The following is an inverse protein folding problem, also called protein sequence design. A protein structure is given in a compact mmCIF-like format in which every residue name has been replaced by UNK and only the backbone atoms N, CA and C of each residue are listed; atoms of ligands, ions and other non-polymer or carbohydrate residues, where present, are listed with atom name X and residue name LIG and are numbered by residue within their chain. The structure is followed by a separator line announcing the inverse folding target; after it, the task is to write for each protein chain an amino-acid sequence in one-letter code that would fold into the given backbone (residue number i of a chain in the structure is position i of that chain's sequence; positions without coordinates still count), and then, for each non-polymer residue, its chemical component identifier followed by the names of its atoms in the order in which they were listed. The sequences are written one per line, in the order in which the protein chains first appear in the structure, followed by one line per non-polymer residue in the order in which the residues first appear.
data_IF_808144160036
#
_entry.id   IF_808144160036
#
_cell.length_a   1.000
_cell.length_b   1.000
_cell.length_c   1.000
_cell.angle_alpha   90.00
_cell.angle_beta   90.00
_cell.angle_gamma   90.00
#
_symmetry.space_group_name_H-M   'P 1'
#
loop_
_entity.id
_entity.type
_entity.pdbx_description
1 polymer ?
#
# COMPACT_ATOMS: atom_id res chain seq x y z
N UNK A 1 19.71 9.65 -12.93
CA UNK A 1 18.79 9.14 -12.32
C UNK A 1 17.77 9.31 -13.77
N UNK A 2 16.61 8.29 -13.33
CA UNK A 2 15.57 8.12 -14.62
C UNK A 2 14.46 8.65 -14.23
N UNK A 3 13.73 9.73 -14.84
CA UNK A 3 12.47 9.88 -14.61
C UNK A 3 11.40 8.69 -15.29
N UNK A 4 10.08 8.51 -14.77
CA UNK A 4 8.99 7.91 -15.08
C UNK A 4 7.35 8.72 -14.96
N UNK A 5 6.74 8.93 -16.06
CA UNK A 5 5.92 9.54 -15.28
C UNK A 5 4.81 8.45 -15.27
N UNK A 6 3.76 8.32 -14.29
CA UNK A 6 2.68 7.44 -13.98
C UNK A 6 1.59 7.80 -15.14
N UNK A 7 1.13 6.69 -15.78
CA UNK A 7 0.20 6.68 -16.73
C UNK A 7 -1.52 6.84 -16.68
N UNK A 8 -1.30 6.67 -15.06
CA UNK A 8 -2.88 6.85 -14.70
C UNK A 8 -3.04 7.96 -14.29
N UNK A 9 -1.85 9.05 -13.23
CA UNK A 9 -2.57 10.09 -12.22
C UNK A 9 -0.88 10.83 -13.17
N UNK A 10 -0.14 10.99 -13.58
CA UNK A 10 0.69 11.67 -14.37
C UNK A 10 1.91 12.13 -13.51
N UNK A 11 1.90 11.89 -12.28
CA UNK A 11 3.03 11.81 -11.14
C UNK A 11 4.22 11.47 -11.55
N UNK A 12 5.37 11.90 -11.21
CA UNK A 12 6.49 11.59 -11.98
C UNK A 12 7.32 11.12 -10.67
N UNK A 13 8.08 9.86 -10.94
CA UNK A 13 8.75 8.85 -9.98
C UNK A 13 10.31 8.66 -10.47
N UNK A 14 11.66 8.81 -9.78
CA UNK A 14 12.74 8.34 -9.77
C UNK A 14 13.08 6.75 -10.13
N UNK A 15 13.68 6.57 -10.66
CA UNK A 15 14.44 5.41 -10.91
C UNK A 15 15.84 5.39 -11.06
N UNK A 16 16.99 4.87 -9.77
CA UNK A 16 17.96 4.79 -9.61
C UNK A 16 18.39 4.11 -10.81
N UNK A 17 19.67 4.94 -11.53
CA UNK A 17 20.41 4.50 -12.66
C UNK A 17 20.48 3.55 -12.86
N UNK A 18 21.39 2.56 -11.52
CA UNK A 18 22.21 0.98 -11.33
C UNK A 18 20.64 0.54 -10.97
N UNK A 19 19.61 0.29 -11.20
CA UNK A 19 18.59 -0.52 -10.98
C UNK A 19 18.33 -2.03 -11.47
N UNK A 20 18.42 -3.28 -11.14
CA UNK A 20 18.47 -4.02 -11.75
C UNK A 20 17.29 -4.25 -12.99
N UNK A 21 18.02 -5.03 -13.77
CA UNK A 21 16.65 -5.75 -14.82
C UNK A 21 15.78 -6.11 -14.28
N UNK A 22 14.64 -6.25 -15.09
CA UNK A 22 13.51 -7.28 -14.65
C UNK A 22 12.32 -6.50 -14.25
N UNK A 23 11.17 -7.05 -13.92
CA UNK A 23 10.05 -6.17 -13.64
C UNK A 23 9.61 -5.71 -12.17
N UNK A 24 9.59 -4.87 -11.78
CA UNK A 24 9.42 -4.55 -10.19
C UNK A 24 8.39 -3.50 -10.19
N UNK A 25 8.02 -3.19 -8.74
CA UNK A 25 6.57 -2.49 -8.70
C UNK A 25 7.36 -0.98 -7.99
N UNK A 26 7.03 -0.10 -8.23
CA UNK A 26 6.65 1.48 -7.49
C UNK A 26 5.68 2.12 -7.02
N UNK A 27 5.30 1.93 -5.76
CA UNK A 27 4.88 2.77 -5.58
C UNK A 27 4.38 4.33 -5.96
N UNK A 28 2.79 4.75 -6.50
CA UNK A 28 2.44 5.58 -7.09
C UNK A 28 1.59 6.54 -6.55
N UNK A 29 0.22 6.01 -6.26
CA UNK A 29 -1.23 6.89 -5.85
C UNK A 29 -1.42 5.73 -4.57
N UNK A 30 -2.91 6.38 -4.10
CA UNK A 30 -3.36 5.65 -2.78
C UNK A 30 -3.88 4.35 -3.27
N UNK A 31 -3.92 4.21 -4.38
CA UNK A 31 -5.10 2.95 -5.02
C UNK A 31 -4.34 2.43 -6.25
N UNK A 32 -3.49 2.62 -6.75
CA UNK A 32 -2.32 2.20 -7.90
C UNK A 32 -0.85 2.16 -7.61
N UNK A 33 -0.20 1.15 -7.98
CA UNK A 33 1.32 0.74 -8.12
C UNK A 33 1.78 1.13 -9.81
N UNK A 34 3.08 1.54 -9.64
CA UNK A 34 3.63 1.65 -11.03
C UNK A 34 4.42 -0.51 -11.20
N UNK A 35 3.92 -0.91 -12.38
CA UNK A 35 4.57 -1.98 -12.94
C UNK A 35 5.65 -1.58 -13.62
N UNK A 36 6.92 -2.03 -13.34
CA UNK A 36 8.03 -0.99 -14.45
C UNK A 36 8.95 -2.20 -15.18
N UNK A 37 9.26 -2.43 -16.29
CA UNK A 37 10.38 -3.39 -16.65
C UNK A 37 11.26 -2.43 -17.11
N UNK A 38 12.43 -2.94 -16.62
CA UNK A 38 13.94 -2.46 -17.33
C UNK A 38 14.40 -3.87 -17.77
N UNK A 39 14.98 -3.19 -18.47
CA UNK A 39 15.95 -4.17 -19.57
C UNK A 39 17.35 -3.31 -19.97
N UNK A 40 18.65 -3.94 -20.16
CA UNK A 40 19.78 -3.49 -20.35
C UNK A 40 19.90 -1.86 -19.81
N UNK A 41 19.52 -2.26 -18.62
CA UNK A 41 19.42 -0.49 -18.21
C UNK A 41 18.48 0.62 -18.51
N UNK A 42 17.71 -0.03 -19.24
CA UNK A 42 15.91 1.22 -20.30
C UNK A 42 14.88 0.55 -19.49
N UNK A 43 14.12 1.49 -19.16
CA UNK A 43 12.99 1.20 -19.08
C UNK A 43 12.16 0.66 -20.56
N UNK A 44 11.65 -0.49 -20.40
CA UNK A 44 11.00 -0.90 -21.40
C UNK A 44 9.44 -0.68 -21.43
N UNK A 45 8.96 -0.68 -20.52
CA UNK A 45 7.27 -0.79 -20.21
C UNK A 45 6.97 -0.14 -18.54
N UNK A 46 5.94 0.66 -18.66
CA UNK A 46 5.56 1.00 -17.25
C UNK A 46 4.04 0.77 -17.46
N UNK A 47 3.44 0.02 -16.31
CA UNK A 47 1.74 -0.15 -16.47
C UNK A 47 1.62 -0.12 -15.16
N UNK A 48 0.10 0.14 -14.79
CA UNK A 48 -0.33 0.65 -14.06
C UNK A 48 -1.49 -0.74 -12.63
N UNK A 49 -1.11 -1.19 -11.74
CA UNK A 49 -1.43 -2.16 -11.15
C UNK A 49 -2.62 -1.11 -10.48
N UNK A 50 -3.92 -2.00 -9.45
CA UNK A 50 -4.43 -1.64 -8.70
C UNK A 50 -3.25 -1.67 -7.65
N UNK A 51 -3.23 -0.69 -6.51
CA UNK A 51 -2.23 -0.76 -5.29
C UNK A 51 -2.84 -2.17 -4.49
N UNK A 52 -1.48 -2.81 -4.40
CA UNK A 52 -1.63 -4.20 -3.32
C UNK A 52 -2.39 -3.46 -1.84
N UNK A 53 -1.77 -2.10 -1.71
CA UNK A 53 -2.16 -1.17 -0.89
C UNK A 53 -3.29 -0.58 -0.79
N UNK A 54 -4.14 -0.44 -1.71
CA UNK A 54 -5.68 0.61 -2.15
C UNK A 54 -6.47 -0.81 -1.05
N UNK A 55 -5.77 -1.62 -0.78
CA UNK A 55 -6.41 -2.77 -0.46
C UNK A 55 -6.19 -3.29 1.01
N UNK A 56 -5.46 -2.39 2.04
CA UNK A 56 -6.03 -2.47 3.06
C UNK A 56 -7.80 -2.73 3.71
N UNK A 57 -8.35 -3.97 2.95
CA UNK A 57 -9.42 -3.77 2.48
C UNK A 57 -9.76 -4.79 4.56
N UNK A 58 -9.61 -3.77 5.21
CA UNK A 58 -10.06 -3.80 7.05
C UNK A 58 -10.74 -2.71 7.31
N UNK A 59 -11.63 -2.94 8.53
CA UNK A 59 -12.73 -2.20 8.46
C UNK A 59 -12.62 -2.09 10.18
N UNK A 60 -12.68 -1.57 11.65
CA UNK A 60 -13.04 -1.74 12.59
C UNK A 60 -14.12 -2.15 13.11
N UNK A 61 -14.52 -3.39 13.75
CA UNK A 61 -15.36 -3.77 14.64
C UNK A 61 -15.31 -2.90 16.07
N UNK A 62 -16.32 -2.09 16.01
CA UNK A 62 -16.68 -1.34 17.15
C UNK A 62 -16.66 -1.56 18.29
N UNK A 63 -17.00 -2.86 18.68
CA UNK A 63 -17.60 -3.58 19.87
C UNK A 63 -16.69 -3.94 20.58
N UNK A 64 -14.84 -4.62 19.66
CA UNK A 64 -13.83 -5.14 19.89
C UNK A 64 -12.91 -4.07 19.99
N UNK A 65 -12.90 -2.42 19.70
CA UNK A 65 -12.01 -1.69 20.01
C UNK A 65 -10.98 -1.61 21.26
N UNK A 66 -12.04 -2.17 22.35
CA UNK A 66 -11.21 -2.42 23.35
C UNK A 66 -10.30 -3.38 24.12
N UNK A 67 -10.63 -5.00 23.24
CA UNK A 67 -9.18 -5.67 22.93
C UNK A 67 -7.94 -5.55 22.47
N UNK A 68 -7.88 -4.13 22.03
CA UNK A 68 -6.61 -3.54 20.98
C UNK A 68 -5.71 -3.08 22.54
N UNK A 69 -4.11 -4.24 22.05
CA UNK A 69 -3.34 -3.93 22.89
C UNK A 69 -2.77 -1.90 23.00
N UNK A 70 -2.90 -1.71 24.87
CA UNK A 70 -2.65 -0.37 25.07
C UNK A 70 -1.72 0.26 24.25
N UNK A 71 -0.43 -0.30 23.67
CA UNK A 71 0.47 0.73 23.35
C UNK A 71 0.09 0.60 21.76
N UNK A 72 -0.68 0.21 20.75
CA UNK A 72 -1.26 0.37 19.79
C UNK A 72 -1.82 1.82 19.61
N UNK A 73 -1.51 2.65 18.73
CA UNK A 73 -1.67 3.74 18.20
C UNK A 73 -3.27 3.52 17.68
N UNK A 74 -4.53 3.59 17.93
CA UNK A 74 -5.86 3.16 17.31
C UNK A 74 -6.04 4.55 16.36
N UNK A 75 -5.66 5.79 16.80
CA UNK A 75 -5.55 7.18 15.71
C UNK A 75 -5.19 6.83 15.07
N UNK A 76 -3.99 6.36 14.76
CA UNK A 76 -3.10 6.48 13.91
C UNK A 76 -3.69 4.99 12.55
N UNK A 77 -4.43 3.72 13.67
CA UNK A 77 -5.03 2.57 13.06
C UNK A 77 -6.66 3.06 12.09
N UNK A 78 -7.24 4.05 12.84
CA UNK A 78 -8.28 4.37 12.15
C UNK A 78 -7.86 5.70 10.62
N UNK A 79 -6.68 6.56 11.07
CA UNK A 79 -5.84 7.17 9.79
C UNK A 79 -5.89 6.20 8.51
N UNK A 80 -5.03 4.71 9.00
CA UNK A 80 -4.66 3.79 7.97
C UNK A 80 -6.18 3.09 7.48
N UNK A 81 -6.97 2.87 8.25
CA UNK A 81 -8.69 2.27 7.74
C UNK A 81 -8.86 3.41 7.02
N UNK A 82 -9.51 4.76 7.33
CA UNK A 82 -9.59 5.48 6.05
C UNK A 82 -8.93 6.44 5.01
N UNK A 83 -7.53 5.98 5.21
CA UNK A 83 -6.71 5.72 3.73
C UNK A 83 -6.20 7.54 4.55
N UNK A 84 -6.50 8.02 5.19
CA UNK A 84 -5.91 9.46 5.61
C UNK A 84 -3.98 9.00 6.14
N UNK A 85 -3.70 8.49 6.18
CA UNK A 85 -2.35 7.52 6.05
C UNK A 85 -1.68 6.60 5.14
N UNK A 86 -0.54 7.02 5.15
CA UNK A 86 -0.14 5.66 4.12
C UNK A 86 0.72 4.59 5.45
N UNK A 87 0.42 3.05 5.20
CA UNK A 87 0.92 2.13 5.82
C UNK A 87 2.44 2.40 5.68
N UNK A 88 3.35 1.81 7.08
CA UNK A 88 4.29 1.72 6.51
C UNK A 88 4.40 -0.17 6.72
N UNK A 89 5.35 -1.24 7.10
CA UNK A 89 5.39 -2.24 7.21
C UNK A 89 4.78 -2.77 8.60
N UNK A 90 5.58 -2.05 9.37
CA UNK A 90 4.61 -2.16 11.38
C UNK A 90 3.65 -1.49 10.89
N UNK A 91 2.75 -0.52 10.20
CA UNK A 91 1.11 -1.09 10.11
C UNK A 91 0.35 -2.30 9.66
N UNK A 92 1.23 -2.81 8.94
CA UNK A 92 0.80 -4.01 8.47
C UNK A 92 0.78 -4.90 9.30
N UNK A 93 2.13 -5.26 10.20
CA UNK A 93 2.38 -6.14 10.94
C UNK A 93 0.81 -5.55 12.34
N UNK A 94 0.68 -4.89 12.35
CA UNK A 94 -0.33 -4.17 13.51
C UNK A 94 -1.55 -4.95 13.01
N UNK A 95 -1.95 -4.43 11.70
CA UNK A 95 -3.13 -4.55 11.22
C UNK A 95 -3.39 -6.22 11.19
N UNK A 96 -2.32 -6.73 10.72
CA UNK A 96 -2.86 -8.46 10.60
C UNK A 96 -2.65 -9.05 12.31
N UNK A 97 -2.06 -8.15 13.56
CA UNK A 97 -2.38 -8.67 14.73
C UNK A 97 -3.69 -8.17 14.98
N UNK A 98 -4.28 -7.09 14.63
CA UNK A 98 -5.44 -6.60 14.92
C UNK A 98 -6.53 -7.83 14.15
N UNK A 99 -6.53 -8.68 13.19
CA UNK A 99 -7.38 -8.99 12.73
C UNK A 99 -7.22 -10.18 13.36
N UNK A 100 -6.33 -10.90 13.70
CA UNK A 100 -6.08 -12.15 14.70
C UNK A 100 -6.49 -11.63 16.42
N UNK A 101 -7.53 -10.79 16.83
CA UNK A 101 -7.56 -10.40 17.70
C UNK A 101 -8.96 -9.89 17.46
N UNK A 102 -9.51 -9.63 16.44
CA UNK A 102 -11.19 -9.37 15.48
C UNK A 102 -11.36 -7.73 15.82
N UNK A 103 -10.47 -7.17 15.97
CA UNK A 103 -10.25 -5.38 16.65
C UNK A 103 -10.13 -4.86 14.94
N UNK A 104 -10.02 -5.67 14.02
CA UNK A 104 -10.42 -5.42 12.50
C UNK A 104 -10.87 -6.24 12.03
N UNK A 105 -11.56 -6.53 10.73
CA UNK A 105 -11.61 -7.83 10.42
C UNK A 105 -11.78 -6.91 8.74
N UNK A 106 -11.53 -7.98 7.55
CA UNK A 106 -11.64 -7.60 6.39
C UNK A 106 -12.84 -6.93 5.40
N UNK A 107 -12.61 -5.96 4.84
CA UNK A 107 -14.08 -5.63 4.06
C UNK A 107 -14.59 -6.66 2.88
N UNK A 108 -15.54 -7.68 3.33
CA UNK A 108 -16.27 -8.10 2.13
C UNK A 108 -15.86 -7.45 0.99
N UNK A 109 -15.61 -7.73 0.13
CA UNK A 109 -15.40 -7.57 -1.29
C UNK A 109 -16.67 -7.90 -1.87
N UNK A 110 -17.73 -7.14 -2.01
CA UNK A 110 -19.02 -7.20 -2.66
C UNK A 110 -18.48 -7.07 -4.45
N UNK A 111 -19.19 -8.40 -4.64
CA UNK A 111 -19.01 -8.91 -6.34
C UNK A 111 -19.76 -7.56 -6.77
#
# INVERSE_FOLDING_TARGET
MRRVRCPRCGRIHEIPPNHPDGRFFLPCGEDHDLVIWVDGGMIREVDVAESVFARVGFELVPDKVALAPSWIDMERVRALLAGRVRPTSEDIDILMLLEELGVVRRKSSAR
#
